data_IF_349830840289
#
_entry.id   IF_349830840289
#
_cell.length_a   1.000
_cell.length_b   1.000
_cell.length_c   1.000
_cell.angle_alpha   90.00
_cell.angle_beta   90.00
_cell.angle_gamma   90.00
#
_symmetry.space_group_name_H-M   'P 1'
#
loop_
_entity.id
_entity.type
_entity.pdbx_description
1 polymer ?
#
# COMPACT_ATOMS: atom_id res chain seq x y z
N UNK A 1 35.94 -22.93 20.25
CA UNK A 1 36.37 -21.81 19.03
C UNK A 1 35.27 -20.50 19.17
N UNK A 2 35.95 -19.51 19.32
CA UNK A 2 35.17 -18.60 19.79
C UNK A 2 35.03 -17.85 18.37
N UNK A 3 34.13 -17.39 17.74
CA UNK A 3 33.85 -16.65 16.54
C UNK A 3 33.97 -15.04 17.13
N UNK A 4 35.27 -14.69 16.22
CA UNK A 4 35.44 -13.34 16.50
C UNK A 4 34.39 -12.26 16.27
N UNK A 5 33.82 -11.16 16.72
CA UNK A 5 32.63 -9.96 16.61
C UNK A 5 32.53 -9.63 14.71
N UNK A 6 33.62 -9.64 14.28
CA UNK A 6 33.91 -9.35 12.74
C UNK A 6 32.76 -10.59 12.17
N UNK A 7 33.17 -11.63 12.11
CA UNK A 7 32.89 -12.99 12.10
C UNK A 7 31.21 -12.49 12.05
N UNK A 8 31.00 -12.52 13.30
CA UNK A 8 29.78 -12.83 13.57
C UNK A 8 28.64 -11.54 12.84
N UNK A 9 29.58 -10.04 12.59
CA UNK A 9 28.77 -9.08 12.25
C UNK A 9 28.33 -9.65 10.72
N UNK A 10 29.40 -10.12 9.99
CA UNK A 10 29.79 -10.20 8.78
C UNK A 10 28.43 -11.54 8.37
N UNK A 11 28.28 -12.83 8.75
CA UNK A 11 27.36 -13.30 8.78
C UNK A 11 26.15 -12.91 9.05
N UNK A 12 26.13 -12.11 9.47
CA UNK A 12 24.40 -11.74 10.49
C UNK A 12 23.97 -10.45 9.14
N UNK A 13 24.91 -9.69 8.56
CA UNK A 13 24.51 -9.11 7.92
C UNK A 13 24.12 -9.89 6.18
N UNK A 14 24.88 -10.97 5.83
CA UNK A 14 24.53 -12.06 4.77
C UNK A 14 23.53 -12.76 4.74
N UNK A 15 23.04 -12.74 6.19
CA UNK A 15 21.81 -13.52 6.48
C UNK A 15 20.67 -12.54 6.34
N UNK A 16 20.80 -11.22 6.85
CA UNK A 16 19.83 -10.45 6.66
C UNK A 16 19.33 -10.25 5.40
N UNK A 17 20.07 -10.01 4.45
CA UNK A 17 20.56 -10.00 3.28
C UNK A 17 19.67 -11.19 2.05
N UNK A 18 20.24 -12.00 2.61
CA UNK A 18 19.59 -13.56 2.10
C UNK A 18 18.21 -13.24 2.09
N UNK A 19 17.49 -12.96 3.34
CA UNK A 19 16.18 -12.91 3.86
C UNK A 19 15.41 -11.89 3.21
N UNK A 20 15.77 -10.93 3.08
CA UNK A 20 15.45 -10.00 2.31
C UNK A 20 14.93 -10.26 0.86
N UNK A 21 16.13 -10.94 -0.61
CA UNK A 21 16.08 -10.96 -1.61
C UNK A 21 15.45 -12.34 -1.94
N UNK A 22 15.59 -13.36 -0.87
CA UNK A 22 14.82 -14.53 -1.29
C UNK A 22 13.65 -14.80 -0.74
N UNK A 23 13.17 -14.22 0.65
CA UNK A 23 12.27 -14.34 1.47
C UNK A 23 10.88 -13.73 1.68
N UNK A 24 11.31 -12.10 0.54
CA UNK A 24 10.44 -11.18 -0.03
C UNK A 24 9.23 -11.39 0.76
N UNK A 25 9.15 -11.20 2.03
CA UNK A 25 7.58 -11.08 2.79
C UNK A 25 7.21 -10.25 2.61
N UNK A 26 6.30 -10.06 1.75
CA UNK A 26 5.25 -9.22 1.33
C UNK A 26 4.09 -9.72 2.11
N UNK A 27 3.85 -9.16 3.36
CA UNK A 27 3.01 -9.71 4.03
C UNK A 27 1.14 -9.22 3.80
N UNK A 28 0.80 -7.81 3.15
CA UNK A 28 0.30 -7.38 1.89
C UNK A 28 0.41 -7.33 0.93
N UNK A 29 -0.38 -7.73 0.09
CA UNK A 29 -0.17 -7.74 -1.47
C UNK A 29 -1.17 -7.19 -2.01
N UNK A 30 -1.33 -5.92 -2.79
CA UNK A 30 -2.92 -5.16 -3.67
C UNK A 30 -3.03 -6.32 -4.99
N UNK A 31 -4.22 -7.10 -4.36
CA UNK A 31 -4.93 -7.96 -5.45
C UNK A 31 -5.63 -7.25 -6.90
N UNK A 32 -6.50 -6.17 -6.96
CA UNK A 32 -7.30 -5.80 -7.75
C UNK A 32 -7.53 -4.31 -7.14
N UNK A 33 -7.74 -3.49 -7.78
CA UNK A 33 -8.67 -2.22 -7.77
C UNK A 33 -10.19 -2.56 -8.52
N UNK A 34 -11.01 -2.39 -7.54
CA UNK A 34 -12.34 -2.42 -8.21
C UNK A 34 -13.05 -1.19 -8.56
N UNK A 35 -13.90 -1.75 -9.44
CA UNK A 35 -15.15 -0.20 -9.83
C UNK A 35 -15.21 0.82 -9.32
N UNK A 36 -15.40 2.33 -9.37
CA UNK A 36 -16.10 3.69 -8.84
C UNK A 36 -17.36 3.36 -8.38
N UNK A 37 -17.79 2.94 -7.24
CA UNK A 37 -18.86 3.12 -6.56
C UNK A 37 -19.15 4.58 -6.27
N UNK A 38 -20.02 5.20 -6.58
CA UNK A 38 -20.66 6.53 -6.16
C UNK A 38 -21.66 6.08 -5.02
N UNK A 39 -21.10 7.07 -4.04
CA UNK A 39 -21.60 7.21 -2.28
C UNK A 39 -22.19 8.42 -2.47
N UNK A 40 -22.55 9.23 -3.54
CA UNK A 40 -23.28 10.07 -3.20
C UNK A 40 -22.49 11.83 -3.00
N UNK A 41 -21.82 12.13 -1.66
CA UNK A 41 -21.11 13.19 -1.34
C UNK A 41 -19.60 12.73 -1.96
N UNK A 42 -19.20 10.83 -1.80
CA UNK A 42 -17.93 10.97 -2.33
C UNK A 42 -17.63 10.05 -3.64
N UNK A 43 -17.11 9.61 -3.87
CA UNK A 43 -16.65 8.46 -4.58
C UNK A 43 -15.51 7.67 -3.94
N UNK A 44 -16.49 6.09 -3.67
CA UNK A 44 -15.57 5.09 -3.01
C UNK A 44 -14.56 4.21 -4.46
N UNK A 45 -13.52 3.95 -3.77
CA UNK A 45 -12.49 3.32 -4.72
C UNK A 45 -12.40 2.16 -3.48
N UNK A 46 -13.15 0.88 -4.54
CA UNK A 46 -12.51 -0.66 -3.62
C UNK A 46 -11.22 -1.16 -4.02
N UNK A 47 -10.05 -1.41 -2.92
CA UNK A 47 -8.98 -1.62 -2.78
C UNK A 47 -8.82 -3.36 -2.23
N UNK A 48 -8.55 -4.26 -3.18
CA UNK A 48 -8.97 -5.52 -2.64
C UNK A 48 -7.33 -6.14 -2.58
N UNK A 49 -6.98 -6.44 -1.19
CA UNK A 49 -5.86 -7.21 -0.69
C UNK A 49 -5.75 -8.02 -0.05
N UNK A 50 -4.61 -9.15 -0.42
CA UNK A 50 -4.10 -10.07 0.63
C UNK A 50 -3.61 -10.33 1.62
N UNK A 51 -3.97 -10.68 2.82
CA UNK A 51 -2.90 -10.22 4.13
C UNK A 51 -2.31 -11.72 4.78
N UNK A 52 -1.48 -11.83 4.12
CA UNK A 52 -0.97 -13.13 4.49
C UNK A 52 -0.69 -13.83 5.91
N UNK A 53 -0.76 -12.93 6.89
CA UNK A 53 -0.44 -13.24 8.43
C UNK A 53 -1.51 -13.14 9.38
N UNK A 54 -1.57 -13.75 10.12
CA UNK A 54 -2.69 -13.62 11.04
C UNK A 54 -2.69 -12.57 11.71
N UNK A 55 -1.85 -11.87 12.36
CA UNK A 55 -1.49 -10.70 12.98
C UNK A 55 -1.09 -9.60 12.05
N UNK A 56 -1.05 -8.21 11.79
CA UNK A 56 -0.59 -7.34 10.90
C UNK A 56 -0.25 -6.40 11.78
N UNK A 57 0.62 -5.79 11.40
CA UNK A 57 1.31 -4.42 12.68
C UNK A 57 1.95 -3.50 11.58
N UNK A 58 1.60 -2.52 11.32
CA UNK A 58 2.73 -1.42 11.15
C UNK A 58 2.80 -1.45 9.19
N UNK A 59 2.03 -2.14 9.21
CA UNK A 59 1.44 -1.59 7.48
C UNK A 59 0.47 -0.44 7.12
N UNK A 60 1.17 0.40 6.11
CA UNK A 60 -0.11 0.83 5.46
C UNK A 60 -0.02 1.32 4.56
N UNK A 61 -1.47 1.90 4.33
CA UNK A 61 -1.99 2.25 2.84
C UNK A 61 -2.20 3.19 2.78
N UNK A 62 -1.55 3.71 1.43
CA UNK A 62 -1.46 5.62 0.79
C UNK A 62 -2.20 5.36 -0.21
N UNK A 63 -3.04 6.20 -0.92
CA UNK A 63 -3.31 6.73 -2.18
C UNK A 63 -3.26 8.21 -2.23
N UNK A 64 -3.21 8.45 -3.95
CA UNK A 64 -3.15 9.41 -4.40
C UNK A 64 -4.47 9.33 -5.64
N UNK A 65 -4.97 10.46 -5.98
CA UNK A 65 -5.91 10.10 -7.85
C UNK A 65 -5.00 11.57 -8.22
N UNK A 66 -4.65 11.13 -9.39
CA UNK A 66 -4.00 12.27 -10.68
C UNK A 66 -4.91 12.55 -11.14
N UNK A 67 -4.81 13.92 -11.75
CA UNK A 67 -5.82 14.28 -13.03
C UNK A 67 -4.97 13.72 -14.23
N UNK A 68 -5.20 13.61 -15.59
CA UNK A 68 -4.20 12.62 -16.63
C UNK A 68 -4.24 14.19 -17.71
N UNK A 69 -5.50 14.60 -17.54
CA UNK A 69 -5.36 16.02 -18.16
C UNK A 69 -4.57 17.14 -18.09
N UNK A 70 -4.80 17.37 -16.71
CA UNK A 70 -3.59 18.27 -15.67
C UNK A 70 -2.50 17.66 -14.59
N UNK A 71 -2.15 16.93 -14.72
CA UNK A 71 -0.46 16.20 -13.82
C UNK A 71 -0.17 16.75 -12.87
N UNK A 72 -0.24 18.20 -12.90
CA UNK A 72 -0.12 18.72 -11.54
C UNK A 72 -1.39 19.09 -10.30
N UNK A 73 -2.71 18.38 -10.96
CA UNK A 73 -3.73 18.36 -9.99
C UNK A 73 -3.47 16.51 -9.41
N UNK A 74 -3.12 16.49 -8.13
CA UNK A 74 -3.01 15.46 -6.85
C UNK A 74 -4.15 15.32 -5.75
N UNK A 75 -4.86 14.35 -5.50
CA UNK A 75 -5.24 14.65 -4.63
C UNK A 75 -4.90 13.50 -3.49
N UNK A 76 -4.25 13.86 -2.80
CA UNK A 76 -3.52 12.63 -1.44
C UNK A 76 -4.16 12.71 -0.56
N UNK A 77 -5.00 11.41 -0.20
CA UNK A 77 -5.49 10.38 0.94
C UNK A 77 -4.46 10.03 2.38
N UNK A 78 -5.00 10.07 3.06
CA UNK A 78 -4.67 9.93 4.20
C UNK A 78 -4.23 8.65 4.53
N UNK A 79 -2.67 8.48 4.66
CA UNK A 79 -2.42 7.17 4.99
C UNK A 79 -3.01 6.55 6.38
N UNK A 80 -3.34 4.92 6.09
CA UNK A 80 -4.38 4.32 7.15
C UNK A 80 -3.53 3.16 7.33
N UNK A 81 -3.61 2.68 8.62
CA UNK A 81 -3.08 1.47 9.30
C UNK A 81 -3.82 0.49 9.18
N UNK A 82 -3.58 -0.87 8.29
CA UNK A 82 -4.08 -1.93 7.84
C UNK A 82 -3.99 -3.05 9.14
N UNK A 83 -3.91 -2.46 10.33
CA UNK A 83 -3.42 -3.37 11.22
C UNK A 83 -4.68 -4.06 12.21
N UNK A 84 -5.76 -4.08 11.82
CA UNK A 84 -7.29 -4.60 11.67
C UNK A 84 -8.10 -5.94 11.22
N UNK A 85 -6.69 -5.74 9.54
CA UNK A 85 -7.11 -6.58 8.45
C UNK A 85 -7.46 -7.92 9.09
N UNK A 86 -7.73 -8.87 8.36
CA UNK A 86 -8.04 -10.39 8.72
C UNK A 86 -6.86 -11.17 7.93
N UNK A 87 -6.50 -11.84 8.07
CA UNK A 87 -5.86 -13.19 7.53
C UNK A 87 -6.69 -13.24 6.38
N UNK A 88 -6.06 -13.55 4.63
CA UNK A 88 -6.96 -13.57 3.71
C UNK A 88 -7.25 -12.81 2.55
N UNK A 89 -7.96 -12.43 1.98
CA UNK A 89 -8.44 -11.45 1.01
C UNK A 89 -9.30 -10.71 2.39
N UNK A 90 -9.25 -9.35 1.80
CA UNK A 90 -10.22 -8.03 2.67
C UNK A 90 -10.08 -7.30 1.34
N UNK A 91 -11.41 -6.17 2.03
CA UNK A 91 -11.38 -5.06 1.06
C UNK A 91 -11.63 -4.05 1.91
N UNK A 92 -10.90 -2.86 1.34
CA UNK A 92 -10.92 -1.10 1.76
C UNK A 92 -11.55 -0.23 0.66
N UNK A 93 -12.54 0.20 1.44
CA UNK A 93 -13.10 1.62 0.19
C UNK A 93 -12.16 2.54 0.65
N UNK A 94 -11.61 3.28 -0.36
CA UNK A 94 -10.80 4.51 -0.34
C UNK A 94 -12.07 5.37 -0.76
N UNK A 95 -12.33 6.31 0.07
CA UNK A 95 -13.24 7.51 0.24
C UNK A 95 -12.71 8.90 -0.95
N UNK A 96 -13.59 9.41 -1.25
CA UNK A 96 -12.76 11.24 -1.57
C UNK A 96 -13.83 11.52 -2.35
N UNK A 97 -14.08 12.97 -1.24
CA UNK A 97 -15.30 13.67 -1.51
C UNK A 97 -15.21 14.54 -2.91
N UNK A 98 -16.11 14.18 -3.64
CA UNK A 98 -16.65 14.84 -5.04
C UNK A 98 -16.18 16.09 -5.18
N UNK A 99 -16.38 17.26 -3.96
CA UNK A 99 -15.61 17.92 -4.16
C UNK A 99 -14.36 18.70 -4.31
N UNK A 100 -13.87 17.61 -4.28
CA UNK A 100 -12.44 17.93 -4.93
C UNK A 100 -12.31 17.31 -6.24
N UNK A 101 -13.15 16.73 -6.99
CA UNK A 101 -12.92 16.05 -8.01
C UNK A 101 -13.27 16.99 -9.19
N UNK A 102 -13.09 16.92 -10.33
CA UNK A 102 -13.53 17.11 -11.55
C UNK A 102 -13.78 16.25 -13.07
N UNK A 103 -14.85 16.56 -14.09
CA UNK A 103 -15.26 15.28 -14.43
C UNK A 103 -13.88 15.20 -15.53
N UNK A 104 -13.93 13.83 -15.72
CA UNK A 104 -12.45 13.77 -16.43
C UNK A 104 -11.94 12.28 -16.14
N UNK A 105 -10.32 12.11 -16.91
CA UNK A 105 -9.81 11.12 -16.78
C UNK A 105 -9.11 10.92 -15.52
N UNK A 106 -9.02 10.08 -14.68
CA UNK A 106 -8.26 9.94 -13.41
C UNK A 106 -7.21 8.85 -13.62
N UNK A 107 -5.98 8.90 -12.71
CA UNK A 107 -5.79 7.62 -12.29
C UNK A 107 -5.13 7.29 -10.46
N UNK A 108 -5.57 6.49 -10.39
CA UNK A 108 -5.49 6.12 -8.72
C UNK A 108 -4.25 5.42 -9.10
N UNK A 109 -3.68 5.60 -7.85
CA UNK A 109 -2.55 4.79 -7.67
C UNK A 109 -2.30 4.69 -6.19
N UNK A 110 -2.52 3.54 -5.57
CA UNK A 110 -2.70 2.65 -4.30
C UNK A 110 -1.25 2.04 -4.13
N UNK A 111 -0.75 2.31 -2.86
CA UNK A 111 0.63 1.90 -2.47
C UNK A 111 0.41 1.48 -0.83
N UNK A 112 0.65 -0.07 -0.47
CA UNK A 112 0.68 -0.61 0.83
C UNK A 112 2.27 -0.55 0.98
N UNK A 113 2.73 0.14 2.15
CA UNK A 113 4.14 0.19 2.61
C UNK A 113 3.82 -1.07 3.54
N UNK A 114 5.12 -1.85 3.91
CA UNK A 114 5.20 -2.54 4.82
C UNK A 114 6.29 -3.14 5.60
N UNK A 115 7.34 -1.70 7.11
CA UNK A 115 8.50 -1.85 7.07
C UNK A 115 8.88 -2.89 8.57
N UNK A 116 7.38 -2.97 9.60
CA UNK A 116 7.51 -3.40 10.55
C UNK A 116 8.24 -5.06 11.03
N UNK A 117 9.29 -5.69 10.79
CA UNK A 117 9.59 -6.93 10.64
C UNK A 117 11.01 -6.92 12.48
N UNK A 118 10.42 -7.39 13.49
CA UNK A 118 11.13 -7.70 14.49
C UNK A 118 12.52 -8.13 14.73
N UNK A 119 12.64 -8.79 13.49
CA UNK A 119 13.87 -9.64 13.72
C UNK A 119 14.79 -8.94 12.39
N UNK A 120 14.80 -8.66 11.43
CA UNK A 120 15.24 -8.12 10.59
C UNK A 120 14.95 -6.74 10.53
N UNK A 121 15.94 -5.96 10.78
CA UNK A 121 16.47 -4.43 11.00
C UNK A 121 16.10 -3.37 9.79
N UNK A 122 16.71 -4.34 8.57
CA UNK A 122 16.56 -3.52 6.99
C UNK A 122 15.31 -3.61 6.89
N UNK A 123 14.21 -4.15 7.38
CA UNK A 123 12.74 -3.94 6.98
C UNK A 123 12.30 -2.45 7.32
N UNK A 124 13.07 -1.76 8.20
CA UNK A 124 12.55 -0.77 9.00
C UNK A 124 13.27 0.64 8.05
N UNK A 125 14.86 0.15 7.91
CA UNK A 125 15.08 1.06 6.83
C UNK A 125 14.96 1.00 5.15
N UNK A 126 14.44 0.03 5.07
CA UNK A 126 13.96 -0.44 3.72
C UNK A 126 12.58 -0.83 3.27
N UNK A 127 11.20 -0.45 4.06
CA UNK A 127 10.84 -0.80 4.05
C UNK A 127 9.95 -1.91 2.35
N UNK A 128 9.34 -2.95 2.25
CA UNK A 128 8.58 -3.29 1.47
C UNK A 128 7.52 -2.98 0.93
N UNK A 129 7.58 -2.31 -0.47
CA UNK A 129 6.19 -1.66 -1.06
C UNK A 129 5.37 -2.68 -1.93
N UNK A 130 4.11 -2.47 -1.87
CA UNK A 130 3.37 -2.58 -3.23
C UNK A 130 2.51 -1.84 -3.14
N UNK A 131 2.77 -1.36 -4.71
CA UNK A 131 2.04 -0.44 -6.21
C UNK A 131 1.43 -0.89 -6.79
N UNK A 132 -0.04 -0.17 -6.65
CA UNK A 132 -0.99 -0.23 -8.13
C UNK A 132 -1.32 0.71 -8.65
N UNK A 133 -1.63 0.80 -9.67
CA UNK A 133 -2.47 1.90 -10.25
C UNK A 133 -3.62 1.26 -11.44
N UNK A 134 -4.77 2.02 -11.51
CA UNK A 134 -6.22 2.26 -11.85
C UNK A 134 -6.42 3.38 -12.86
N UNK A 135 -6.74 3.36 -14.27
CA UNK A 135 -7.21 4.85 -15.10
C UNK A 135 -8.49 4.47 -14.63
N UNK A 136 -9.26 5.64 -14.39
CA UNK A 136 -10.77 5.94 -14.02
C UNK A 136 -11.36 6.57 -14.92
N UNK A 137 -12.54 6.87 -15.21
CA UNK A 137 -13.34 7.76 -15.97
C UNK A 137 -14.29 8.41 -14.83
N UNK A 138 -13.77 9.72 -14.10
CA UNK A 138 -14.91 9.87 -13.04
C UNK A 138 -16.11 11.51 -13.78
N UNK A 139 -17.72 10.62 -13.94
CA UNK A 139 -18.13 12.02 -14.29
C UNK A 139 -19.25 12.24 -13.10
N UNK A 140 -18.91 13.57 -12.72
CA UNK A 140 -19.80 14.22 -11.84
C UNK A 140 -20.91 14.96 -12.82
N UNK A 141 -22.06 13.98 -11.76
CA UNK A 141 -22.92 14.79 -12.10
C UNK A 141 -23.09 15.88 -11.01
N UNK A 142 -24.08 16.96 -11.98
CA UNK A 142 -24.24 18.40 -11.03
C UNK A 142 -25.86 17.58 -10.63
N UNK A 143 -25.19 17.95 -9.10
CA UNK A 143 -27.13 18.10 -8.72
C UNK A 143 -27.58 19.34 -8.56
#
# INVERSE_FOLDING_TARGET
MMLTPSVITTASLALAVIDRIFLQRKQVIILNLGDLIDRGRAIAFPVMFENKVKHLKGALIEYWLRDTNNPTTVINGKARTLDISKKGVNEEYLLIDKKHLTSGAWELHVRVTHGNCRWNPLYRLFPVQSHRQKSCSIQLRDV
#
